data_IF_268243567385
#
_entry.id   IF_268243567385
#
_cell.length_a   1.000
_cell.length_b   1.000
_cell.length_c   1.000
_cell.angle_alpha   90.00
_cell.angle_beta   90.00
_cell.angle_gamma   90.00
#
_symmetry.space_group_name_H-M   'P 1'
#
loop_
_entity.id
_entity.type
_entity.pdbx_description
1 polymer ?
#
# COMPACT_ATOMS: atom_id res chain seq x y z
N UNK A 1 6.94 -18.66 2.99
CA UNK A 1 7.97 -19.79 1.81
C UNK A 1 7.46 -21.23 1.59
N UNK A 2 6.59 -21.65 2.54
CA UNK A 2 6.17 -22.68 1.90
C UNK A 2 5.12 -23.31 0.57
N UNK A 3 4.46 -22.62 0.50
CA UNK A 3 3.67 -22.34 -0.51
C UNK A 3 4.27 -21.82 -1.91
N UNK A 4 5.19 -21.01 -1.86
CA UNK A 4 6.18 -20.59 -2.82
C UNK A 4 6.94 -21.82 -3.63
N UNK A 5 7.14 -22.77 -2.94
CA UNK A 5 8.51 -23.79 -3.01
C UNK A 5 7.39 -24.90 -3.47
N UNK A 6 6.25 -25.04 -2.69
CA UNK A 6 5.06 -26.12 -3.48
C UNK A 6 4.94 -25.92 -4.56
N UNK A 7 4.63 -25.14 -5.12
CA UNK A 7 3.89 -24.46 -6.10
C UNK A 7 4.64 -23.98 -7.96
N UNK A 8 6.13 -24.29 -7.46
CA UNK A 8 7.00 -24.67 -8.22
C UNK A 8 7.07 -25.33 -9.63
N UNK A 9 6.62 -26.82 -9.39
CA UNK A 9 5.51 -27.79 -10.54
C UNK A 9 4.57 -26.97 -11.26
N UNK A 10 3.95 -26.28 -11.00
CA UNK A 10 2.38 -25.76 -11.31
C UNK A 10 2.78 -24.34 -12.27
N UNK A 11 3.91 -23.85 -12.41
CA UNK A 11 4.26 -22.74 -13.00
C UNK A 11 3.61 -21.13 -11.75
N UNK A 12 3.20 -21.22 -10.68
CA UNK A 12 2.21 -20.44 -10.41
C UNK A 12 3.42 -19.69 -9.48
N UNK A 13 2.77 -18.50 -8.81
CA UNK A 13 3.34 -17.48 -7.92
C UNK A 13 2.76 -17.61 -6.75
N UNK A 14 3.35 -17.63 -5.55
CA UNK A 14 2.66 -17.32 -4.03
C UNK A 14 3.68 -16.25 -3.91
N UNK A 15 3.06 -14.79 -2.92
CA UNK A 15 3.56 -13.52 -2.79
C UNK A 15 2.53 -13.42 -1.41
N UNK A 16 3.39 -12.86 -0.66
CA UNK A 16 2.68 -11.84 0.36
C UNK A 16 2.37 -10.19 -0.20
N UNK A 17 1.27 -9.84 0.21
CA UNK A 17 1.08 -8.45 -0.37
C UNK A 17 0.31 -7.53 0.99
N UNK A 18 1.14 -6.39 1.62
CA UNK A 18 0.37 -5.76 2.33
C UNK A 18 0.37 -4.13 1.85
N UNK A 19 -1.15 -3.71 2.07
CA UNK A 19 -1.36 -2.14 1.72
C UNK A 19 -0.21 -1.51 2.65
N UNK A 20 -0.10 -0.20 2.47
CA UNK A 20 0.07 0.59 3.22
C UNK A 20 -0.88 1.07 4.67
N UNK A 21 -0.77 2.15 4.62
CA UNK A 21 -1.80 2.95 5.92
C UNK A 21 -3.53 2.83 5.21
N UNK A 22 -4.10 1.42 5.38
CA UNK A 22 -5.06 1.61 5.06
C UNK A 22 -6.24 2.31 4.78
N UNK A 23 -6.58 3.16 4.63
CA UNK A 23 -7.49 3.98 5.23
C UNK A 23 -9.47 3.00 4.98
N UNK A 24 -9.63 2.13 5.23
CA UNK A 24 -10.37 0.98 5.26
C UNK A 24 -11.43 1.61 5.52
N UNK A 25 -12.93 0.91 5.61
CA UNK A 25 -14.19 1.40 6.19
C UNK A 25 -14.44 1.28 7.75
N UNK A 26 -13.75 0.45 8.35
CA UNK A 26 -13.52 0.27 9.46
C UNK A 26 -12.36 1.43 10.09
N UNK A 27 -11.24 1.62 9.50
CA UNK A 27 -10.63 2.79 10.26
C UNK A 27 -11.19 4.08 10.10
N UNK A 28 -11.85 4.71 9.04
CA UNK A 28 -12.63 5.82 8.37
C UNK A 28 -13.52 5.99 9.65
N UNK A 29 -14.67 4.89 9.99
CA UNK A 29 -15.33 4.81 10.97
C UNK A 29 -14.83 5.14 12.53
N UNK A 30 -13.40 4.25 13.12
CA UNK A 30 -12.89 4.84 13.76
C UNK A 30 -12.37 6.14 14.15
N UNK A 31 -12.22 6.53 12.90
CA UNK A 31 -11.94 8.26 13.11
C UNK A 31 -13.18 9.15 12.43
N UNK A 32 -14.12 8.51 12.69
CA UNK A 32 -15.64 9.42 12.61
C UNK A 32 -15.43 10.21 11.24
N UNK A 33 -15.20 9.79 10.09
CA UNK A 33 -14.83 10.36 8.77
C UNK A 33 -15.23 9.61 7.66
N UNK A 34 -15.39 10.03 6.77
CA UNK A 34 -15.50 9.35 5.19
C UNK A 34 -14.64 9.35 4.38
N UNK A 35 -14.91 8.53 3.31
CA UNK A 35 -13.92 8.58 2.12
C UNK A 35 -13.69 10.17 1.70
N UNK A 36 -14.74 10.95 1.34
CA UNK A 36 -14.81 12.28 0.92
C UNK A 36 -14.31 13.30 2.45
N UNK A 37 -13.57 12.62 3.08
CA UNK A 37 -13.86 13.90 4.39
C UNK A 37 -12.36 13.20 4.77
N UNK A 38 -11.86 12.12 4.73
CA UNK A 38 -10.71 11.35 5.53
C UNK A 38 -9.76 12.12 6.08
N UNK A 39 -9.49 13.17 5.22
CA UNK A 39 -8.19 14.35 5.45
C UNK A 39 -8.35 14.83 6.72
N UNK A 40 -9.67 15.21 7.18
CA UNK A 40 -10.05 15.43 8.38
C UNK A 40 -9.91 14.47 9.41
N UNK A 41 -9.42 13.69 9.36
CA UNK A 41 -9.08 12.79 10.74
C UNK A 41 -7.16 13.35 10.79
N UNK A 42 -6.57 13.97 10.01
CA UNK A 42 -5.10 14.75 9.55
C UNK A 42 -5.10 15.45 11.09
N UNK A 43 -5.86 15.78 11.30
CA UNK A 43 -6.20 17.11 13.12
C UNK A 43 -5.53 16.11 13.78
N UNK A 44 -6.34 15.30 14.12
CA UNK A 44 -5.67 14.12 15.54
C UNK A 44 -5.20 13.09 15.34
N UNK A 45 -4.40 12.93 14.00
CA UNK A 45 -4.25 11.63 13.80
C UNK A 45 -3.46 12.02 12.48
N UNK A 46 -2.01 13.02 12.68
CA UNK A 46 -1.05 13.45 11.54
C UNK A 46 -0.85 12.70 10.55
N UNK A 47 -0.26 11.30 10.80
CA UNK A 47 0.30 10.94 10.25
C UNK A 47 -0.59 10.05 9.38
N UNK A 48 -2.08 10.15 9.25
CA UNK A 48 -2.68 9.54 8.60
C UNK A 48 -2.85 10.18 7.02
N UNK A 49 -2.18 11.22 7.02
CA UNK A 49 -2.02 11.48 5.63
C UNK A 49 -1.41 10.73 4.71
N UNK A 50 -0.61 9.81 5.22
CA UNK A 50 0.06 8.63 4.27
C UNK A 50 -0.94 7.75 3.89
N UNK A 51 -1.59 7.75 4.32
CA UNK A 51 -3.27 6.52 3.81
C UNK A 51 -3.29 6.15 2.44
N UNK A 52 -3.86 5.43 1.73
CA UNK A 52 -4.39 4.62 1.19
C UNK A 52 -4.90 4.47 1.05
N UNK A 53 -6.07 3.81 -0.26
CA UNK A 53 -7.45 3.30 -0.92
C UNK A 53 -7.27 1.41 -0.47
N UNK A 54 -8.27 0.85 -0.65
CA UNK A 54 -8.42 -0.44 -0.62
C UNK A 54 -8.40 -0.23 -1.89
N UNK A 55 -8.25 0.55 -3.44
CA UNK A 55 -8.60 0.19 -4.19
C UNK A 55 -6.85 0.46 -4.66
N UNK A 56 -6.00 1.13 -3.80
CA UNK A 56 -4.64 1.10 -4.49
C UNK A 56 -4.10 -0.64 -4.67
N UNK A 57 -3.97 -0.95 -3.03
CA UNK A 57 -3.67 -2.45 -3.24
C UNK A 57 -4.46 -2.66 -4.08
N UNK A 58 -5.67 -2.68 -4.18
CA UNK A 58 -6.24 -4.13 -5.19
C UNK A 58 -5.66 -3.42 -6.40
N UNK A 59 -5.59 -2.36 -7.00
CA UNK A 59 -4.90 -2.10 -8.39
C UNK A 59 -3.46 -3.11 -8.24
N UNK A 60 -2.45 -3.26 -7.37
CA UNK A 60 -1.39 -3.78 -6.67
C UNK A 60 -1.72 -5.04 -7.55
N UNK A 61 -2.62 -5.76 -7.07
CA UNK A 61 -3.27 -7.27 -7.09
C UNK A 61 -3.75 -7.67 -8.80
N UNK A 62 -4.15 -6.51 -9.08
CA UNK A 62 -4.34 -6.91 -10.57
C UNK A 62 -2.99 -6.47 -11.56
N UNK A 63 -2.06 -5.87 -11.01
CA UNK A 63 -0.93 -6.01 -11.76
C UNK A 63 -0.41 -7.07 -11.91
N UNK A 64 -0.11 -7.00 -10.33
CA UNK A 64 0.49 -9.22 -10.33
C UNK A 64 -0.06 -9.96 -11.18
N UNK A 65 -1.35 -9.77 -10.93
CA UNK A 65 -2.20 -10.86 -11.73
C UNK A 65 -1.76 -10.92 -13.56
N UNK A 66 -1.50 -9.67 -13.79
CA UNK A 66 -1.71 -9.27 -15.39
C UNK A 66 0.04 -9.67 -15.95
N UNK A 67 0.65 -9.34 -15.08
CA UNK A 67 2.32 -9.37 -14.68
C UNK A 67 2.79 -10.77 -15.67
N UNK A 68 2.73 -11.08 -17.16
CA UNK A 68 3.77 -12.24 -17.79
C UNK A 68 5.17 -12.32 -17.20
N UNK A 69 5.95 -11.71 -16.70
CA UNK A 69 6.92 -11.94 -15.94
C UNK A 69 6.78 -11.87 -13.91
N UNK A 70 5.56 -12.82 -13.79
CA UNK A 70 5.21 -12.07 -12.14
C UNK A 70 5.63 -13.43 -11.44
N UNK A 71 6.52 -14.40 -11.78
CA UNK A 71 7.56 -15.74 -11.30
C UNK A 71 8.52 -14.85 -10.53
N UNK A 72 9.07 -13.43 -11.06
CA UNK A 72 10.03 -12.99 -10.47
C UNK A 72 9.96 -12.24 -9.11
N UNK A 73 8.61 -12.66 -8.53
CA UNK A 73 8.42 -12.24 -7.08
C UNK A 73 7.74 -12.97 -6.51
N UNK A 74 8.52 -14.18 -7.13
CA UNK A 74 7.86 -15.64 -5.74
C UNK A 74 8.64 -15.89 -5.12
N UNK A 75 7.95 -16.21 -3.65
CA UNK A 75 7.92 -15.92 -2.24
C UNK A 75 8.41 -14.71 -1.72
N UNK A 76 8.17 -13.67 -2.10
CA UNK A 76 8.88 -12.42 -1.62
C UNK A 76 7.12 -11.84 -0.87
N UNK A 77 8.21 -10.61 0.12
CA UNK A 77 6.59 -9.84 0.54
C UNK A 77 6.94 -8.46 0.33
N UNK A 78 5.62 -7.77 -0.73
CA UNK A 78 5.58 -6.85 -1.40
C UNK A 78 4.47 -5.73 -0.33
N UNK A 79 4.97 -4.54 -1.34
CA UNK A 79 3.60 -3.48 -0.63
C UNK A 79 3.16 -2.67 -1.92
N UNK A 80 2.25 -2.09 -1.42
CA UNK A 80 1.26 -1.16 -2.79
C UNK A 80 1.81 -0.39 -3.00
N UNK A 81 2.64 0.39 -1.97
CA UNK A 81 3.79 1.63 -2.75
C UNK A 81 4.91 1.41 -3.21
N UNK A 82 5.63 -0.02 -3.47
CA UNK A 82 6.83 -0.58 -3.97
C UNK A 82 6.05 -1.01 -5.16
N UNK A 83 5.08 -1.90 -5.20
CA UNK A 83 4.35 -1.81 -6.89
C UNK A 83 3.77 -0.95 -7.72
N UNK A 84 3.71 0.12 -6.99
CA UNK A 84 2.99 1.44 -7.50
C UNK A 84 4.26 2.25 -8.33
N UNK A 85 5.86 2.16 -8.11
CA UNK A 85 6.75 2.48 -8.64
C UNK A 85 7.03 1.78 -9.89
N UNK A 86 7.08 0.58 -9.53
CA UNK A 86 7.75 -0.61 -10.44
C UNK A 86 6.29 -0.59 -11.55
N UNK A 87 5.19 -0.43 -11.62
CA UNK A 87 3.91 -0.89 -12.60
C UNK A 87 3.31 0.64 -12.75
N UNK A 88 3.43 1.64 -12.24
CA UNK A 88 3.34 3.14 -12.88
C UNK A 88 2.01 2.80 -12.13
N UNK A 89 1.19 2.37 -10.83
CA UNK A 89 -0.10 2.71 -10.36
C UNK A 89 -0.24 3.89 -9.25
N UNK A 90 -1.51 4.16 -9.57
CA UNK A 90 -2.03 5.44 -8.77
C UNK A 90 -3.10 5.15 -7.49
N UNK A 91 -3.15 5.65 -6.67
CA UNK A 91 -4.45 5.75 -5.35
C UNK A 91 -5.42 6.61 -6.75
N UNK A 92 -7.01 6.46 -6.35
CA UNK A 92 -7.98 7.39 -6.54
C UNK A 92 -7.72 8.57 -7.07
N UNK A 93 -6.93 9.27 -6.09
CA UNK A 93 -6.57 10.77 -5.93
C UNK A 93 -5.62 11.22 -6.67
N UNK A 94 -4.26 10.17 -7.55
CA UNK A 94 -3.63 10.63 -8.53
C UNK A 94 -2.52 10.18 -7.58
N UNK A 95 -2.32 9.99 -6.12
CA UNK A 95 -1.31 10.21 -5.59
C UNK A 95 -0.59 8.42 -5.49
N UNK A 96 0.85 8.33 -4.85
CA UNK A 96 1.29 7.20 -4.60
C UNK A 96 2.12 6.78 -3.58
N UNK A 97 0.87 6.39 -2.32
CA UNK A 97 1.53 6.41 -0.59
C UNK A 97 2.69 5.83 -0.66
N UNK A 98 3.61 5.76 0.04
CA UNK A 98 5.16 5.06 0.25
C UNK A 98 4.75 5.20 1.95
N UNK A 99 3.99 4.71 2.41
CA UNK A 99 3.87 4.22 4.09
C UNK A 99 4.85 3.57 4.57
N UNK A 100 5.24 2.62 4.28
CA UNK A 100 6.72 2.03 4.13
C UNK A 100 7.97 2.82 4.21
N UNK A 101 7.76 3.59 3.64
CA UNK A 101 9.47 4.36 3.44
C UNK A 101 9.02 5.71 4.54
N UNK A 102 7.98 5.91 4.49
CA UNK A 102 7.28 7.42 5.52
C UNK A 102 7.16 6.88 6.81
N UNK A 103 6.64 6.08 7.33
CA UNK A 103 6.43 5.39 8.98
C UNK A 103 8.41 5.58 9.49
N UNK A 104 9.11 4.84 9.18
CA UNK A 104 10.63 5.28 9.85
C UNK A 104 10.72 6.46 9.64
N UNK A 105 10.73 6.97 8.49
CA UNK A 105 11.82 7.98 8.15
C UNK A 105 11.46 9.52 8.30
N UNK A 106 9.65 9.43 8.77
CA UNK A 106 8.85 10.52 9.42
C UNK A 106 8.62 10.18 10.72
N UNK A 107 7.41 9.22 10.78
CA UNK A 107 6.26 9.38 12.22
C UNK A 107 7.34 8.78 13.01
N UNK A 108 7.92 7.67 13.29
CA UNK A 108 9.09 7.23 13.89
C UNK A 108 10.34 8.09 14.49
N UNK A 109 10.59 8.87 13.06
CA UNK A 109 11.11 9.80 13.65
C UNK A 109 10.68 11.30 14.55
N UNK A 110 9.69 11.28 14.95
CA UNK A 110 8.92 12.31 15.67
C UNK A 110 9.08 13.44 14.37
N UNK A 111 9.21 13.40 13.28
CA UNK A 111 9.12 14.72 12.43
C UNK A 111 7.40 15.14 11.80
N UNK A 112 7.50 16.30 11.51
CA UNK A 112 5.74 16.61 11.38
C UNK A 112 5.27 15.94 10.04
N UNK A 113 3.71 15.48 10.13
CA UNK A 113 3.46 15.12 9.12
C UNK A 113 3.45 15.45 7.52
N UNK A 114 4.63 15.67 6.96
CA UNK A 114 4.97 15.93 5.55
C UNK A 114 4.97 14.80 4.94
N UNK A 115 3.79 15.32 3.53
CA UNK A 115 4.10 13.54 2.49
C UNK A 115 4.73 14.22 1.69
N UNK A 116 5.12 15.35 1.59
CA UNK A 116 6.57 15.44 0.34
C UNK A 116 7.65 14.46 0.10
N UNK A 117 7.24 13.73 -1.34
CA UNK A 117 8.38 12.59 -1.84
C UNK A 117 7.48 11.30 -1.10
N UNK A 118 6.53 10.70 -0.99
CA UNK A 118 6.30 9.82 -0.30
C UNK A 118 4.75 10.05 -0.72
N UNK A 119 3.93 10.74 -1.44
CA UNK A 119 2.77 10.62 -1.74
C UNK A 119 2.13 11.43 -3.26
#
# INVERSE_FOLDING_TARGET
FALAHELQPCSATAVSLTPGWLRSEAMLEAFGVTESNWRDATERVPHFAISESPAFVGRAVVALAGDPDVARWNGQSLSSGQLARIYGLTDLDGSQPDAWRYVPEVQDAGKPADTTGYR
#
